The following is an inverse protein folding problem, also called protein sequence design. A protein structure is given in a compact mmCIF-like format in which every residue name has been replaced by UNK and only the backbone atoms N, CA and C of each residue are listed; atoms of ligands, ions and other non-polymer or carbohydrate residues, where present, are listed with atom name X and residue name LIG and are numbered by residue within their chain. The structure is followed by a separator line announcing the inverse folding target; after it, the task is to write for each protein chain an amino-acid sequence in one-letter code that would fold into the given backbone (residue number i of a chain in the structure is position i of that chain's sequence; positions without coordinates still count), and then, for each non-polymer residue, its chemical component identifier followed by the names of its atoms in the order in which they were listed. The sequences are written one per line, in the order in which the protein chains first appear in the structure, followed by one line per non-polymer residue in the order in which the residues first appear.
data_IF_560444990385
#
_entry.id   IF_560444990385
#
_cell.length_a   1.000
_cell.length_b   1.000
_cell.length_c   1.000
_cell.angle_alpha   90.00
_cell.angle_beta   90.00
_cell.angle_gamma   90.00
#
_symmetry.space_group_name_H-M   'P 1'
#
loop_
_entity.id
_entity.type
_entity.pdbx_description
1 polymer ?
#
# COMPACT_ATOMS: atom_id res chain seq x y z
N UNK A 1 -16.74 25.41 -7.70
CA UNK A 1 -16.41 24.63 -8.97
C UNK A 1 -15.78 25.85 -9.66
N UNK A 2 -16.25 26.89 -10.09
CA UNK A 2 -16.30 27.94 -11.15
C UNK A 2 -14.98 28.82 -11.14
N UNK A 3 -14.72 29.31 -9.93
CA UNK A 3 -13.32 29.90 -10.31
C UNK A 3 -12.27 28.78 -9.65
N UNK A 4 -12.54 27.32 -9.59
CA UNK A 4 -11.49 26.85 -9.54
C UNK A 4 -11.18 26.14 -10.69
N UNK A 5 -11.97 26.15 -11.45
CA UNK A 5 -12.01 25.99 -13.25
C UNK A 5 -11.36 27.09 -13.73
N UNK A 6 -11.19 28.11 -13.50
CA UNK A 6 -10.54 29.63 -13.67
C UNK A 6 -9.16 29.61 -13.82
N UNK A 7 -9.43 29.31 -12.34
CA UNK A 7 -7.62 29.11 -11.87
C UNK A 7 -6.94 27.95 -12.51
N UNK A 8 -7.85 26.65 -12.79
CA UNK A 8 -6.84 25.83 -12.64
C UNK A 8 -7.38 24.85 -14.49
N UNK A 9 -7.25 25.73 -15.74
CA UNK A 9 -8.12 25.43 -16.68
C UNK A 9 -7.69 23.65 -17.19
N UNK A 10 -6.48 23.41 -16.59
CA UNK A 10 -6.66 22.14 -17.23
C UNK A 10 -7.45 21.15 -16.71
N UNK A 11 -7.95 21.20 -15.66
CA UNK A 11 -9.16 20.17 -14.93
C UNK A 11 -10.28 19.63 -15.86
N UNK A 12 -10.26 18.69 -16.03
CA UNK A 12 -11.58 17.85 -17.21
C UNK A 12 -12.54 17.58 -16.53
N UNK A 13 -12.62 17.21 -15.28
CA UNK A 13 -13.66 16.41 -14.37
C UNK A 13 -13.54 17.07 -12.44
N UNK A 14 -14.58 17.31 -12.43
CA UNK A 14 -14.14 17.51 -10.52
C UNK A 14 -15.33 16.40 -10.32
N UNK A 15 -14.78 15.53 -8.98
CA UNK A 15 -15.71 14.71 -8.14
C UNK A 15 -16.09 15.08 -6.91
N UNK A 16 -17.00 15.39 -6.82
CA UNK A 16 -17.25 14.82 -4.91
C UNK A 16 -17.78 14.16 -4.54
N UNK A 17 -17.09 13.52 -3.21
CA UNK A 17 -17.42 12.58 -2.60
C UNK A 17 -17.48 13.16 -1.04
N UNK A 18 -18.75 12.43 -0.35
CA UNK A 18 -18.90 12.65 0.79
C UNK A 18 -18.37 11.88 1.96
N UNK A 19 -17.29 12.49 2.71
CA UNK A 19 -16.51 11.25 3.32
C UNK A 19 -17.13 10.85 4.38
N UNK A 20 -18.45 11.20 5.47
CA UNK A 20 -19.41 10.30 6.26
C UNK A 20 -20.84 9.91 5.25
N UNK A 21 -20.52 9.66 3.70
CA UNK A 21 -21.84 9.78 3.17
C UNK A 21 -22.43 8.06 3.78
N UNK A 22 -23.62 8.05 3.77
CA UNK A 22 -24.34 6.27 4.14
C UNK A 22 -24.40 5.95 2.79
N UNK A 23 -25.12 6.55 1.98
CA UNK A 23 -25.41 5.72 0.27
C UNK A 23 -24.00 5.39 -0.49
N UNK A 24 -24.17 4.28 -1.15
CA UNK A 24 -22.42 4.26 -2.06
C UNK A 24 -22.56 5.25 -3.19
N UNK A 25 -23.59 5.99 -3.49
CA UNK A 25 -23.42 7.14 -4.53
C UNK A 25 -22.50 8.01 -3.50
N UNK A 26 -23.26 8.70 -2.63
CA UNK A 26 -22.20 9.50 -1.60
C UNK A 26 -20.69 8.93 -1.48
N UNK A 27 -20.59 7.96 -1.20
CA UNK A 27 -19.18 7.60 -1.09
C UNK A 27 -18.29 7.24 -2.48
N UNK A 28 -19.17 7.30 -3.48
CA UNK A 28 -18.27 6.89 -4.64
C UNK A 28 -17.70 7.95 -5.28
N UNK A 29 -18.99 9.30 -5.10
CA UNK A 29 -18.54 10.34 -5.48
C UNK A 29 -19.59 11.04 -6.46
N UNK A 30 -20.01 11.78 -7.01
CA UNK A 30 -20.86 12.50 -7.91
C UNK A 30 -19.79 13.42 -8.72
N UNK A 31 -19.95 13.33 -10.40
CA UNK A 31 -19.37 14.19 -11.04
C UNK A 31 -20.11 15.62 -11.11
N UNK A 32 -19.32 16.83 -10.85
CA UNK A 32 -20.39 18.21 -10.61
C UNK A 32 -19.40 18.77 -11.77
N UNK A 33 -18.49 18.64 -12.44
CA UNK A 33 -18.01 19.37 -13.90
C UNK A 33 -17.40 18.33 -14.51
N UNK A 34 -17.37 18.58 -15.88
CA UNK A 34 -16.78 17.74 -16.74
C UNK A 34 -17.87 16.12 -17.01
N UNK A 35 -17.16 15.37 -17.85
CA UNK A 35 -17.78 14.23 -18.48
C UNK A 35 -17.32 13.11 -17.64
N UNK A 36 -16.13 12.66 -18.03
CA UNK A 36 -15.84 11.74 -17.73
C UNK A 36 -14.35 12.11 -16.93
N UNK A 37 -13.95 11.14 -15.47
CA UNK A 37 -13.11 11.42 -15.40
C UNK A 37 -11.87 10.23 -15.98
N UNK A 38 -10.73 10.50 -15.50
CA UNK A 38 -9.35 9.80 -16.12
C UNK A 38 -9.29 8.19 -15.76
N UNK A 39 -8.92 7.24 -16.46
CA UNK A 39 -9.02 6.03 -15.88
C UNK A 39 -7.82 5.44 -15.43
N UNK A 40 -6.60 6.37 -16.24
CA UNK A 40 -5.22 5.97 -15.94
C UNK A 40 -4.54 6.86 -15.70
N UNK A 41 -3.34 6.58 -14.89
CA UNK A 41 -2.59 7.80 -14.96
C UNK A 41 -1.13 7.25 -14.92
N UNK A 42 0.37 8.21 -15.13
CA UNK A 42 1.48 7.39 -15.05
C UNK A 42 2.34 8.00 -14.41
N UNK A 43 2.91 7.59 -13.51
CA UNK A 43 4.47 7.61 -12.83
C UNK A 43 5.55 6.87 -13.00
N UNK A 44 6.73 7.65 -12.82
CA UNK A 44 7.80 6.97 -13.30
C UNK A 44 8.09 6.05 -14.74
N UNK A 45 7.25 6.71 -15.42
CA UNK A 45 6.90 5.61 -16.95
C UNK A 45 6.20 4.51 -17.04
N UNK A 46 5.35 4.41 -15.52
CA UNK A 46 4.43 2.84 -15.39
C UNK A 46 3.34 3.62 -15.48
N UNK A 47 2.15 2.98 -16.18
CA UNK A 47 1.10 3.35 -16.37
C UNK A 47 0.14 2.23 -15.05
N UNK A 48 -0.74 3.20 -14.35
CA UNK A 48 -1.39 3.01 -13.21
C UNK A 48 -3.20 3.10 -13.83
N UNK A 49 -4.07 2.02 -13.88
CA UNK A 49 -5.41 1.98 -13.87
C UNK A 49 -5.86 2.79 -12.69
N UNK A 50 -7.16 3.47 -12.51
CA UNK A 50 -7.79 4.26 -11.66
C UNK A 50 -9.16 4.26 -11.84
N UNK A 51 -9.73 4.39 -10.76
CA UNK A 51 -11.34 4.91 -10.97
C UNK A 51 -11.56 5.45 -10.03
N UNK A 52 -11.64 6.78 -9.89
CA UNK A 52 -12.21 7.72 -9.10
C UNK A 52 -13.31 7.53 -8.36
N UNK A 53 -14.48 6.54 -9.35
CA UNK A 53 -15.57 6.49 -8.57
C UNK A 53 -15.72 4.91 -7.96
N UNK A 54 -14.61 4.33 -7.74
CA UNK A 54 -14.78 3.19 -7.14
C UNK A 54 -15.51 2.71 -5.56
N UNK A 55 -14.67 3.92 -4.57
CA UNK A 55 -15.14 4.01 -3.09
C UNK A 55 -14.89 5.35 -2.88
N UNK A 56 -14.35 5.60 -1.80
CA UNK A 56 -14.17 7.01 -1.21
C UNK A 56 -13.29 8.07 -1.68
N UNK A 57 -12.10 6.53 -1.91
CA UNK A 57 -10.76 6.94 -2.06
C UNK A 57 -10.52 7.23 -3.59
N UNK A 58 -9.80 7.64 -3.55
CA UNK A 58 -9.50 7.92 -4.91
C UNK A 58 -8.29 6.66 -5.99
N UNK A 59 -8.98 5.75 -5.19
CA UNK A 59 -8.09 4.52 -6.04
C UNK A 59 -6.75 4.48 -5.91
N UNK A 60 -5.52 5.27 -5.84
CA UNK A 60 -4.36 5.12 -6.06
C UNK A 60 -3.63 6.79 -4.92
N UNK A 61 -2.92 5.91 -3.82
CA UNK A 61 -2.10 6.61 -2.76
C UNK A 61 -1.09 7.04 -3.49
N UNK A 62 -1.02 8.59 -3.14
CA UNK A 62 0.26 9.52 -4.27
C UNK A 62 1.52 9.48 -2.97
N UNK A 63 1.39 9.44 -1.13
CA UNK A 63 1.91 9.47 -0.54
C UNK A 63 3.05 8.12 -0.37
N UNK A 64 2.47 6.94 -1.10
CA UNK A 64 3.02 5.70 -1.34
C UNK A 64 3.90 6.11 -2.66
N UNK A 65 4.69 6.99 -3.00
CA UNK A 65 5.39 6.98 -4.57
C UNK A 65 7.10 6.77 -4.39
N UNK A 66 7.28 7.56 -3.31
CA UNK A 66 8.88 6.83 -2.59
C UNK A 66 9.12 5.80 -2.69
N UNK A 67 7.78 4.81 -2.24
CA UNK A 67 7.90 2.97 -2.14
C UNK A 67 8.15 2.39 -3.14
N UNK A 68 7.06 3.41 -4.55
CA UNK A 68 6.86 2.82 -5.23
C UNK A 68 8.60 2.52 -6.37
N UNK A 69 8.98 3.70 -6.04
CA UNK A 69 10.29 4.10 -6.86
C UNK A 69 11.35 3.02 -6.24
N UNK A 70 10.93 3.00 -5.17
CA UNK A 70 12.20 1.99 -3.94
C UNK A 70 11.81 0.72 -4.97
N UNK A 71 10.71 0.57 -4.91
CA UNK A 71 10.20 -1.34 -5.39
C UNK A 71 10.48 -1.18 -6.73
N UNK A 72 10.87 -0.11 -7.61
CA UNK A 72 11.43 -0.60 -9.30
C UNK A 72 12.62 -0.57 -9.05
N UNK A 73 13.20 -0.38 -8.47
CA UNK A 73 15.08 -0.12 -7.92
C UNK A 73 15.19 -0.83 -7.61
N UNK A 74 14.56 -1.69 -6.59
CA UNK A 74 15.25 -2.55 -5.73
C UNK A 74 14.55 -4.55 -5.71
N UNK A 75 13.90 -4.30 -7.17
CA UNK A 75 13.00 -5.96 -6.85
C UNK A 75 12.91 -6.58 -8.08
N UNK A 76 13.94 -6.25 -8.74
CA UNK A 76 14.48 -7.06 -10.39
C UNK A 76 14.88 -8.04 -9.85
N UNK A 77 14.23 -9.24 -10.30
CA UNK A 77 14.44 -10.82 -10.11
C UNK A 77 13.64 -11.50 -9.32
N UNK A 78 12.96 -10.36 -8.58
CA UNK A 78 11.84 -10.82 -7.11
C UNK A 78 10.84 -11.55 -7.43
N UNK A 79 10.38 -12.62 -6.25
CA UNK A 79 9.32 -12.79 -6.11
C UNK A 79 8.82 -11.81 -4.83
N UNK A 80 7.56 -11.04 -5.56
CA UNK A 80 6.76 -10.64 -4.15
C UNK A 80 5.57 -10.89 -3.66
N UNK A 81 5.08 -10.37 -2.56
CA UNK A 81 3.81 -10.91 -1.90
C UNK A 81 2.95 -9.57 -1.78
N UNK A 82 2.15 -8.58 -2.25
CA UNK A 82 1.39 -7.30 -1.61
C UNK A 82 0.38 -7.99 -0.88
N UNK A 83 0.65 -7.93 0.50
CA UNK A 83 -1.00 -7.80 0.92
C UNK A 83 -1.45 -6.23 1.00
N UNK A 84 -2.88 -6.93 0.83
CA UNK A 84 -4.07 -5.62 1.50
C UNK A 84 -4.08 -4.63 0.23
N UNK A 85 -3.83 -5.18 -1.12
CA UNK A 85 -3.28 -4.76 -2.49
C UNK A 85 -3.94 -3.61 -2.82
N UNK A 86 -5.06 -3.49 -2.42
CA UNK A 86 -6.20 -2.46 -2.84
C UNK A 86 -5.83 -2.28 -4.83
N UNK A 87 -5.58 -1.64 -5.19
CA UNK A 87 -5.70 -1.40 -6.54
C UNK A 87 -4.39 -2.26 -6.66
N UNK A 88 -3.52 -2.55 -6.55
CA UNK A 88 -2.35 -3.33 -6.66
C UNK A 88 -1.18 -2.38 -7.15
N UNK A 89 -1.01 -0.97 -7.07
CA UNK A 89 -0.11 0.09 -7.20
C UNK A 89 1.86 -0.39 -6.91
N UNK A 90 2.09 -0.89 -5.55
CA UNK A 90 3.17 -1.83 -4.93
C UNK A 90 3.63 -2.73 -5.94
N UNK A 91 2.57 -3.93 -6.02
CA UNK A 91 3.05 -4.33 -7.25
C UNK A 91 3.25 -4.61 -8.70
N UNK A 92 2.52 -3.68 -9.57
CA UNK A 92 3.04 -3.23 -10.67
C UNK A 92 4.02 -2.34 -10.77
N UNK A 93 4.58 -1.64 -9.53
CA UNK A 93 5.64 -0.94 -9.58
C UNK A 93 6.85 -1.88 -9.38
N UNK A 94 7.11 -3.19 -8.56
CA UNK A 94 7.53 -3.89 -8.83
C UNK A 94 7.80 -4.77 -9.65
N UNK A 95 6.87 -4.81 -10.39
CA UNK A 95 6.92 -5.39 -12.01
C UNK A 95 7.53 -4.32 -12.99
N UNK A 96 7.27 -3.13 -13.20
CA UNK A 96 7.76 -2.53 -13.97
C UNK A 96 9.31 -2.20 -13.89
N UNK A 97 9.52 -2.79 -12.42
CA UNK A 97 11.37 -2.68 -11.77
C UNK A 97 11.64 -4.37 -12.38
N UNK A 98 11.25 -5.27 -12.66
CA UNK A 98 11.63 -6.33 -13.19
C UNK A 98 11.47 -7.50 -12.20
N UNK A 99 10.34 -7.15 -10.98
CA UNK A 99 10.40 -8.56 -10.58
C UNK A 99 9.83 -9.54 -11.16
N UNK A 100 10.17 -11.17 -11.14
CA UNK A 100 9.72 -12.19 -12.09
C UNK A 100 8.26 -12.20 -11.68
N UNK A 101 8.04 -12.32 -10.34
CA UNK A 101 6.31 -12.56 -9.63
C UNK A 101 6.54 -11.45 -8.69
N UNK A 102 4.69 -11.00 -9.28
CA UNK A 102 4.05 -10.32 -7.79
C UNK A 102 2.86 -11.03 -7.48
N UNK A 103 2.41 -11.51 -6.29
CA UNK A 103 1.13 -12.34 -6.19
C UNK A 103 0.61 -10.99 -4.85
N UNK A 104 -0.54 -10.56 -6.02
CA UNK A 104 -1.52 -9.78 -5.37
C UNK A 104 -2.84 -9.91 -4.42
N UNK A 105 -2.70 -9.58 -2.61
CA UNK A 105 -3.61 -10.10 -2.10
C UNK A 105 -4.11 -9.41 -1.47
N UNK A 106 -5.48 -9.08 -1.69
CA UNK A 106 -6.85 -8.40 -1.24
C UNK A 106 -7.89 -9.21 -0.75
N UNK A 107 -8.83 -8.52 -0.16
CA UNK A 107 -10.51 -9.91 -0.26
C UNK A 107 -11.07 -8.91 -0.96
N UNK A 108 -10.96 -8.05 -1.86
CA UNK A 108 -11.92 -7.28 -2.92
C UNK A 108 -11.62 -7.50 -3.78
N UNK A 109 -11.99 -8.65 -4.87
CA UNK A 109 -11.79 -8.81 -6.34
C UNK A 109 -11.72 -7.63 -6.99
N UNK A 110 -13.04 -6.72 -7.31
CA UNK A 110 -13.02 -5.49 -7.81
C UNK A 110 -11.64 -4.50 -7.70
N UNK A 111 -11.45 -4.84 -6.60
CA UNK A 111 -9.77 -3.80 -6.63
C UNK A 111 -8.71 -4.70 -7.10
N UNK A 112 -8.76 -5.74 -7.01
CA UNK A 112 -7.70 -6.79 -7.99
C UNK A 112 -8.35 -6.60 -9.27
N UNK A 113 -9.22 -6.09 -9.95
CA UNK A 113 -9.44 -6.07 -10.93
C UNK A 113 -8.61 -4.69 -11.62
N UNK A 114 -8.72 -3.30 -10.95
CA UNK A 114 -7.89 -2.57 -11.30
C UNK A 114 -6.81 -2.63 -11.33
N UNK A 115 -5.96 -4.00 -10.48
CA UNK A 115 -4.86 -4.45 -10.47
C UNK A 115 -3.97 -5.15 -12.00
N UNK A 116 -5.15 -5.87 -12.29
CA UNK A 116 -5.33 -6.29 -12.95
C UNK A 116 -5.12 -5.60 -14.82
N UNK A 117 -6.26 -4.73 -14.65
CA UNK A 117 -6.50 -3.22 -15.68
C UNK A 117 -4.99 -2.84 -15.79
N UNK A 118 -4.06 -2.33 -15.13
CA UNK A 118 -2.71 -1.58 -14.61
C UNK A 118 -2.02 -2.80 -15.40
N UNK A 119 -2.14 -4.07 -14.98
CA UNK A 119 -0.72 -5.02 -15.70
C UNK A 119 -1.04 -5.00 -17.57
N UNK A 120 -2.82 -4.81 -17.70
CA UNK A 120 -2.94 -4.85 -19.23
C UNK A 120 -1.90 -3.39 -19.90
N UNK A 121 -2.02 -2.31 -19.25
CA UNK A 121 -1.80 -1.14 -19.87
C UNK A 121 0.38 -1.09 -19.62
N UNK A 122 0.65 -1.98 -19.35
CA UNK A 122 2.00 -2.25 -18.81
C UNK A 122 2.73 -3.18 -20.03
N UNK A 123 1.55 -4.07 -20.53
CA UNK A 123 1.73 -5.14 -21.55
C UNK A 123 2.35 -6.63 -20.15
N UNK A 124 2.41 -6.52 -19.32
CA UNK A 124 3.24 -7.65 -18.40
C UNK A 124 2.16 -8.79 -18.49
N UNK A 125 3.45 -9.67 -18.14
CA UNK A 125 2.61 -11.33 -18.37
C UNK A 125 1.86 -11.33 -17.33
N UNK A 126 0.41 -12.17 -17.49
CA UNK A 126 -0.43 -11.93 -16.17
C UNK A 126 -0.72 -13.34 -15.64
N UNK A 127 -1.46 -14.26 -15.06
CA UNK A 127 -1.89 -15.45 -14.69
C UNK A 127 -3.22 -15.03 -13.51
N UNK A 128 -4.14 -16.01 -13.39
CA UNK A 128 -5.10 -15.92 -12.88
C UNK A 128 -4.68 -15.83 -11.30
N UNK A 129 -3.91 -16.50 -10.97
CA UNK A 129 -2.87 -17.54 -10.03
C UNK A 129 -1.87 -16.09 -9.32
N UNK A 130 -1.90 -14.87 -10.22
CA UNK A 130 -1.11 -13.55 -9.39
C UNK A 130 -2.04 -12.76 -8.59
N UNK A 131 -3.19 -12.76 -8.38
CA UNK A 131 -4.01 -12.68 -8.07
C UNK A 131 -5.19 -13.26 -7.22
N UNK A 132 -5.28 -13.10 -5.50
CA UNK A 132 -5.37 -13.49 -4.68
C UNK A 132 -6.50 -13.06 -3.78
N UNK A 133 -8.13 -13.40 -4.17
CA UNK A 133 -9.24 -12.48 -3.64
C UNK A 133 -9.63 -13.45 -2.46
N UNK A 134 -8.95 -13.22 -1.07
CA UNK A 134 -8.79 -13.87 -0.15
C UNK A 134 -8.73 -12.72 0.71
N UNK A 135 -9.25 -12.90 2.44
CA UNK A 135 -9.01 -12.25 3.84
C UNK A 135 -7.66 -13.24 3.44
N UNK A 136 -7.00 -11.37 4.46
CA UNK A 136 -5.52 -12.01 4.87
C UNK A 136 -5.15 -13.12 5.51
N UNK A 137 -5.74 -13.30 7.26
CA UNK A 137 -5.66 -14.37 7.62
C UNK A 137 -5.76 -15.97 6.79
N UNK A 138 -6.50 -16.49 6.78
CA UNK A 138 -6.33 -17.75 5.89
C UNK A 138 -5.52 -17.89 4.62
N UNK A 139 -5.78 -16.47 3.83
CA UNK A 139 -4.67 -16.44 2.55
C UNK A 139 -3.25 -16.64 3.27
N UNK A 140 -2.67 -16.24 4.09
CA UNK A 140 -1.04 -16.12 4.53
C UNK A 140 -1.25 -17.61 5.68
N UNK A 141 -2.34 -17.53 6.44
CA UNK A 141 -2.09 -19.46 6.55
C UNK A 141 -2.13 -20.86 5.43
N UNK A 142 -3.30 -20.52 4.28
CA UNK A 142 -2.53 -21.28 3.08
C UNK A 142 -1.28 -21.27 2.56
N UNK A 143 -0.61 -19.68 2.59
CA UNK A 143 0.74 -19.71 1.38
C UNK A 143 1.93 -20.56 2.46
N UNK A 144 1.68 -20.64 3.89
CA UNK A 144 2.58 -20.96 4.74
C UNK A 144 2.77 -22.93 4.64
N UNK A 145 1.48 -22.94 4.71
CA UNK A 145 1.39 -24.14 4.63
C UNK A 145 1.70 -25.26 3.26
N UNK A 146 1.70 -24.04 2.17
CA UNK A 146 2.26 -24.28 0.45
C UNK A 146 3.81 -24.22 0.12
N UNK A 147 3.89 -23.83 1.24
CA UNK A 147 5.42 -23.14 1.53
C UNK A 147 6.24 -22.48 0.42
N UNK A 148 4.73 -21.62 0.17
CA UNK A 148 5.31 -20.31 -0.87
C UNK A 148 6.15 -19.12 0.07
N UNK A 149 6.79 -18.75 -0.39
CA UNK A 149 7.92 -18.20 -0.10
C UNK A 149 8.39 -17.24 -0.62
N UNK A 150 8.66 -15.24 -0.53
CA UNK A 150 8.97 -14.14 -1.22
C UNK A 150 10.38 -13.40 -0.81
N UNK A 151 10.83 -13.05 -1.65
CA UNK A 151 11.78 -11.85 -1.42
C UNK A 151 11.25 -10.74 -0.40
N UNK A 152 10.34 -10.34 -1.01
CA UNK A 152 9.66 -9.34 -0.74
C UNK A 152 7.86 -9.69 -0.28
N UNK A 153 7.71 -8.87 0.94
CA UNK A 153 6.62 -8.57 1.62
C UNK A 153 6.04 -7.14 2.24
N UNK A 154 5.02 -6.52 1.00
CA UNK A 154 4.28 -5.68 1.06
C UNK A 154 3.00 -5.80 2.26
N UNK A 155 3.59 -5.19 2.94
CA UNK A 155 2.39 -5.25 4.26
C UNK A 155 1.98 -3.75 4.84
N UNK A 156 0.46 -3.15 4.29
CA UNK A 156 -0.32 -2.08 4.13
C UNK A 156 -1.60 -2.42 4.40
N UNK A 157 -1.67 -2.80 5.39
CA UNK A 157 -3.38 -2.89 5.79
C UNK A 157 -4.16 -1.92 6.42
N UNK A 158 -5.36 -1.84 6.30
CA UNK A 158 -6.51 -0.69 6.75
C UNK A 158 -6.06 -0.61 8.19
N UNK A 159 -6.20 0.66 8.51
CA UNK A 159 -6.16 1.21 9.88
C UNK A 159 -7.09 0.38 10.99
N UNK A 160 -8.30 0.05 10.13
CA UNK A 160 -8.70 -1.02 11.12
C UNK A 160 -10.24 -1.97 9.75
N UNK A 161 -10.00 -3.37 10.32
CA UNK A 161 -11.18 -4.03 9.64
C UNK A 161 -11.33 -5.46 10.35
N UNK A 162 -12.86 -5.47 10.78
CA UNK A 162 -12.78 -6.79 11.45
C UNK A 162 -13.75 -8.08 10.30
N UNK A 163 -13.45 -9.17 10.33
CA UNK A 163 -13.75 -10.35 9.73
C UNK A 163 -14.10 -11.36 10.83
N UNK A 164 -15.28 -12.45 10.38
CA UNK A 164 -15.43 -13.64 10.99
C UNK A 164 -13.88 -14.49 11.02
N UNK A 165 -12.53 -14.05 10.24
CA UNK A 165 -11.64 -14.68 9.73
C UNK A 165 -10.63 -14.28 11.17
N UNK A 166 -10.40 -12.59 11.62
CA UNK A 166 -9.82 -12.10 11.98
C UNK A 166 -9.71 -10.54 12.08
N UNK A 167 -8.85 -9.62 12.82
CA UNK A 167 -9.03 -8.38 13.21
C UNK A 167 -7.62 -7.82 12.63
N UNK A 168 -7.87 -6.88 11.92
CA UNK A 168 -6.38 -5.99 12.02
C UNK A 168 -6.81 -4.76 12.53
N UNK A 169 -5.88 -4.37 13.46
CA UNK A 169 -6.08 -3.61 14.06
C UNK A 169 -4.49 -2.80 14.00
N UNK A 170 -4.17 -1.80 13.70
CA UNK A 170 -3.18 -0.84 13.32
C UNK A 170 -2.41 0.02 14.93
N UNK A 171 -3.43 0.50 15.55
CA UNK A 171 -3.16 0.79 16.44
C UNK A 171 -2.62 -0.21 18.30
N UNK A 172 -3.34 -1.99 17.94
CA UNK A 172 -3.09 -2.00 18.98
C UNK A 172 -2.65 -3.77 18.87
N UNK A 173 -2.59 -3.37 17.55
CA UNK A 173 -2.48 -5.10 16.90
C UNK A 173 -1.43 -5.25 15.71
N UNK A 174 -0.92 -4.04 15.79
CA UNK A 174 0.03 -4.19 13.91
C UNK A 174 1.57 -5.42 14.35
N UNK A 175 1.98 -5.54 15.29
CA UNK A 175 3.36 -6.63 15.43
C UNK A 175 3.01 -7.86 15.08
N UNK A 176 1.58 -8.14 15.44
CA UNK A 176 0.48 -9.75 15.18
C UNK A 176 0.75 -10.05 13.87
N UNK A 177 0.44 -8.70 12.63
CA UNK A 177 0.36 -8.82 11.37
C UNK A 177 1.67 -9.26 10.86
N UNK A 178 3.01 -8.34 11.32
CA UNK A 178 4.15 -8.54 11.40
C UNK A 178 4.63 -10.19 11.27
N UNK A 179 4.11 -10.81 12.51
CA UNK A 179 4.33 -12.25 12.92
C UNK A 179 3.72 -13.20 12.03
N UNK A 180 2.96 -12.79 11.50
CA UNK A 180 2.26 -14.02 10.46
C UNK A 180 2.77 -13.65 9.26
N UNK A 181 3.34 -12.77 8.35
CA UNK A 181 3.81 -12.76 7.13
C UNK A 181 5.58 -13.20 7.70
N UNK A 182 6.26 -12.39 8.40
CA UNK A 182 7.85 -12.85 8.65
C UNK A 182 8.22 -14.07 7.80
N UNK A 183 7.37 -15.47 8.50
CA UNK A 183 8.01 -16.74 8.18
C UNK A 183 7.68 -16.59 6.11
N UNK A 184 7.16 -16.29 5.94
CA UNK A 184 6.42 -16.21 4.32
C UNK A 184 8.19 -15.25 3.46
N UNK A 185 8.63 -14.74 4.06
CA UNK A 185 10.14 -13.96 3.48
C UNK A 185 10.94 -15.26 3.85
N UNK A 186 12.20 -14.75 2.58
CA UNK A 186 13.09 -15.63 2.44
C UNK A 186 14.22 -15.12 2.93
N UNK A 187 15.40 -15.84 3.73
CA UNK A 187 16.33 -15.22 4.42
C UNK A 187 16.83 -14.03 3.90
N UNK A 188 17.17 -12.99 4.37
CA UNK A 188 18.17 -11.52 3.74
C UNK A 188 16.72 -10.86 2.41
N UNK A 189 15.39 -11.64 2.84
CA UNK A 189 14.29 -10.77 1.95
C UNK A 189 14.13 -9.40 2.42
N UNK A 190 12.84 -8.56 2.45
CA UNK A 190 12.65 -7.19 2.67
C UNK A 190 11.04 -7.99 3.36
N UNK A 191 10.92 -7.35 4.23
CA UNK A 191 9.18 -6.80 4.77
C UNK A 191 9.34 -5.61 4.65
N UNK A 192 8.40 -4.76 3.46
CA UNK A 192 8.07 -3.69 3.97
C UNK A 192 7.10 -3.06 4.76
N UNK A 193 7.21 -2.73 5.91
CA UNK A 193 6.02 -1.82 6.89
C UNK A 193 5.40 -0.87 6.67
N UNK A 194 3.74 -0.84 6.31
CA UNK A 194 3.53 0.38 6.30
C UNK A 194 2.29 0.44 7.17
N UNK A 195 2.86 2.01 7.89
CA UNK A 195 1.42 2.31 9.18
C UNK A 195 1.02 3.33 8.57
N UNK A 196 -0.75 3.35 8.07
CA UNK A 196 -0.89 4.94 8.25
C UNK A 196 -2.36 5.53 9.19
N UNK A 197 -2.29 4.80 10.49
CA UNK A 197 -2.58 5.05 11.56
C UNK A 197 -2.37 6.71 12.07
N UNK A 198 -3.00 7.36 12.25
CA UNK A 198 -3.00 8.91 12.80
C UNK A 198 -3.45 9.03 14.19
N UNK A 199 -3.19 7.81 14.92
CA UNK A 199 -3.45 7.78 16.54
C UNK A 199 -2.04 7.61 16.75
N UNK A 200 -1.52 6.92 15.53
CA UNK A 200 -0.30 6.03 16.97
C UNK A 200 1.25 6.96 16.02
N UNK A 201 2.20 7.48 17.43
CA UNK A 201 3.19 8.64 17.20
C UNK A 201 3.91 7.70 15.96
N UNK A 202 4.96 8.62 15.30
CA UNK A 202 6.21 7.33 14.49
C UNK A 202 7.06 7.19 15.70
N UNK A 203 7.22 7.66 17.03
CA UNK A 203 8.17 7.12 18.26
C UNK A 203 7.19 5.88 18.62
N UNK A 204 6.19 5.10 18.67
CA UNK A 204 5.54 4.27 19.41
C UNK A 204 5.43 3.61 18.24
N UNK A 205 5.45 3.61 17.04
CA UNK A 205 5.64 2.66 15.88
C UNK A 205 6.71 2.33 15.73
N UNK A 206 7.99 3.28 15.22
CA UNK A 206 9.37 2.85 15.51
C UNK A 206 9.28 1.64 16.27
N UNK A 207 9.57 2.42 17.75
CA UNK A 207 9.66 1.01 19.12
C UNK A 207 9.03 0.29 19.07
N UNK A 208 7.82 -0.42 18.85
CA UNK A 208 6.89 -1.32 17.97
C UNK A 208 8.24 -2.24 17.24
N UNK A 209 8.60 -1.79 16.39
CA UNK A 209 9.60 -2.24 15.51
C UNK A 209 10.92 -2.78 16.05
N UNK A 210 11.43 -2.10 16.39
CA UNK A 210 12.74 -2.18 17.57
C UNK A 210 12.62 -3.33 18.22
N UNK A 211 10.81 -3.11 19.16
CA UNK A 211 10.89 -4.57 20.34
C UNK A 211 10.93 -5.96 19.10
N UNK A 212 10.57 -5.36 17.79
CA UNK A 212 10.74 -7.06 17.17
C UNK A 212 11.63 -7.67 16.77
N UNK A 213 12.61 -6.42 16.57
CA UNK A 213 14.48 -6.71 16.15
C UNK A 213 15.07 -7.34 16.81
N UNK A 214 14.64 -7.47 18.58
CA UNK A 214 15.27 -7.81 19.56
C UNK A 214 15.74 -9.08 20.01
N UNK A 215 14.89 -9.93 18.79
CA UNK A 215 15.14 -11.33 18.78
C UNK A 215 16.42 -11.75 17.53
N UNK A 216 16.71 -10.47 16.75
CA UNK A 216 17.65 -10.87 15.90
C UNK A 216 16.94 -11.31 14.94
N UNK A 217 16.05 -11.56 14.27
CA UNK A 217 15.23 -12.02 13.42
C UNK A 217 14.81 -11.30 12.07
N UNK A 218 14.50 -9.97 12.75
CA UNK A 218 14.35 -8.77 11.82
C UNK A 218 15.74 -7.77 12.02
N UNK A 219 15.55 -7.05 11.40
CA UNK A 219 16.74 -5.45 11.39
C UNK A 219 16.01 -4.38 10.56
N UNK A 220 15.94 -3.22 11.14
CA UNK A 220 15.49 -2.09 9.86
C UNK A 220 16.49 -1.55 9.71
N UNK A 221 16.39 -1.75 7.94
CA UNK A 221 16.59 -1.39 6.84
C UNK A 221 16.94 -0.21 6.50
N UNK A 222 15.71 0.42 6.47
CA UNK A 222 15.45 1.82 6.11
C UNK A 222 14.02 2.50 6.34
N UNK A 223 14.26 4.07 6.66
CA UNK A 223 13.10 4.44 6.70
C UNK A 223 12.62 5.54 5.67
N UNK A 224 11.46 5.21 4.63
CA UNK A 224 11.64 6.00 3.95
C UNK A 224 10.15 6.93 3.98
N UNK A 225 10.41 8.12 3.29
CA UNK A 225 9.95 9.38 3.65
C UNK A 225 8.73 9.48 2.60
N UNK A 226 7.46 10.07 3.04
CA UNK A 226 6.50 10.30 2.19
C UNK A 226 6.81 11.49 1.20
N UNK A 227 6.77 11.44 -0.14
CA UNK A 227 7.53 12.63 -1.20
C UNK A 227 6.82 13.82 -0.56
N UNK A 228 7.96 14.74 -0.74
CA UNK A 228 7.69 16.39 -0.23
C UNK A 228 7.02 17.23 -1.02
N UNK A 229 7.07 16.74 -2.28
CA UNK A 229 5.76 17.46 -3.12
C UNK A 229 4.47 17.18 -2.17
N UNK A 230 4.02 16.20 -1.50
CA UNK A 230 3.12 16.00 -0.76
C UNK A 230 2.67 16.41 0.39
N UNK A 231 4.08 16.27 1.37
CA UNK A 231 4.02 16.43 2.34
C UNK A 231 3.85 18.63 2.74
N UNK A 232 4.68 19.05 1.58
CA UNK A 232 5.30 20.36 1.66
C UNK A 232 6.76 20.90 1.94
N UNK A 233 7.42 21.85 1.08
CA UNK A 233 8.82 21.69 1.33
C UNK A 233 9.16 22.38 2.70
N UNK A 234 8.36 23.20 3.19
CA UNK A 234 8.36 24.01 4.62
C UNK A 234 7.57 23.56 5.35
N UNK A 235 7.69 22.67 6.40
CA UNK A 235 6.84 22.10 6.97
C UNK A 235 5.81 22.92 7.51
N UNK A 236 4.48 22.62 6.13
CA UNK A 236 3.27 23.12 6.74
C UNK A 236 2.18 22.29 7.50
N UNK A 237 3.04 21.98 9.17
CA UNK A 237 1.75 21.51 9.95
C UNK A 237 0.79 22.23 9.24
N UNK A 238 -0.31 22.77 8.90
CA UNK A 238 -1.24 23.36 8.72
C UNK A 238 -2.45 22.35 9.49
N UNK A 239 -2.62 22.30 10.71
CA UNK A 239 -3.24 21.57 11.20
C UNK A 239 -3.07 20.82 12.95
N UNK A 240 -3.10 20.24 13.50
CA UNK A 240 -3.10 19.10 14.57
C UNK A 240 -3.01 18.25 14.23
N UNK A 241 -2.18 17.47 13.90
CA UNK A 241 -2.20 16.05 13.23
C UNK A 241 -2.48 15.31 14.96
N UNK A 242 -3.19 14.31 15.21
CA UNK A 242 -3.66 13.64 16.29
C UNK A 242 -2.42 12.92 16.96
N UNK A 243 -1.56 12.67 16.35
CA UNK A 243 -0.47 12.06 17.35
C UNK A 243 1.02 12.91 16.43
N UNK A 244 1.97 13.11 17.40
CA UNK A 244 2.97 13.31 16.37
C UNK A 244 3.97 12.46 15.58
N UNK A 245 4.03 12.06 14.10
CA UNK A 245 4.64 11.45 13.19
C UNK A 245 5.93 11.41 13.19
N UNK A 246 6.67 12.32 13.89
CA UNK A 246 8.10 11.98 13.95
C UNK A 246 9.22 10.59 14.53
N UNK A 247 9.89 10.39 14.26
CA UNK A 247 10.91 10.86 12.98
C UNK A 247 10.17 10.63 11.31
N UNK A 248 8.92 10.28 11.33
CA UNK A 248 8.98 10.21 9.88
C UNK A 248 7.87 11.72 9.50
N UNK A 249 8.23 12.07 8.22
CA UNK A 249 7.85 13.47 7.86
C UNK A 249 6.03 13.61 7.79
N UNK A 250 5.27 12.34 7.81
CA UNK A 250 3.96 12.23 7.78
C UNK A 250 3.33 11.05 8.20
N UNK A 251 2.22 10.93 8.74
CA UNK A 251 1.23 10.11 9.28
C UNK A 251 1.16 8.62 8.79
N UNK A 252 1.40 8.78 7.46
CA UNK A 252 2.02 7.30 6.54
C UNK A 252 3.12 6.79 6.96
N UNK A 253 3.77 5.94 7.42
CA UNK A 253 4.96 5.69 7.92
C UNK A 253 5.58 4.61 7.28
N UNK A 254 6.38 4.66 6.81
CA UNK A 254 6.72 3.40 5.69
C UNK A 254 8.41 3.14 6.66
N UNK A 255 8.36 1.40 7.04
CA UNK A 255 9.82 1.26 7.36
C UNK A 255 10.18 0.15 6.04
N UNK A 256 11.41 -0.42 5.75
CA UNK A 256 11.60 -1.72 5.56
C UNK A 256 12.93 -2.36 6.12
N UNK A 257 12.29 -3.41 6.27
CA UNK A 257 12.99 -4.41 7.54
C UNK A 257 13.37 -5.72 6.27
N UNK A 258 14.81 -6.33 7.01
CA UNK A 258 15.46 -7.51 6.59
C UNK A 258 14.97 -8.79 7.36
N UNK A 259 14.69 -9.99 7.06
CA UNK A 259 14.05 -10.73 7.54
C UNK A 259 15.42 -11.76 7.76
N UNK A 260 16.14 -12.41 8.93
CA UNK A 260 16.76 -13.18 9.16
C UNK A 260 16.08 -14.37 9.36
N UNK A 261 16.36 -15.47 8.73
CA UNK A 261 16.26 -16.78 9.33
C UNK A 261 17.25 -17.73 9.73
N UNK A 262 16.52 -18.66 10.93
CA UNK A 262 17.98 -19.63 11.12
C UNK A 262 18.35 -20.39 10.14
N UNK A 263 19.95 -20.52 9.92
CA UNK A 263 20.09 -21.57 8.83
C UNK A 263 20.18 -22.63 10.30
N UNK A 264 19.48 -23.34 9.57
CA UNK A 264 19.99 -25.17 10.03
C UNK A 264 20.77 -25.64 9.94
N UNK A 265 21.93 -25.38 10.95
CA UNK A 265 23.61 -25.99 11.08
C UNK A 265 22.98 -27.23 10.72
#
# INVERSE_FOLDING_TARGET
IQQLCQDLPWIKCIIVKKRNGISDIQKRGVIVYGDEPDRKIIENGTWYAIDLLLNRDASFYIDTRTLRSWAMQNLAGKKVLNTFAYTGSLGVAALAGGAVKVLQMDRNDGFLEIARRSYGLNNFKTSRQDFLAEDFFPAVGKLKRTGNDFDCVFLDPPFFSSTDKGVVDLEHGFQRLINKVRPLIRHNGWLVSINNAIYVSGRDYLSSLEALCADGYLSIDEILPVPDDFTGYENPRSGSQPADPAPFNHSTKIVIMKVKKKMNS
#
